data_IF_501902692284
#
_entry.id   IF_501902692284
#
_cell.length_a   1.000
_cell.length_b   1.000
_cell.length_c   1.000
_cell.angle_alpha   90.00
_cell.angle_beta   90.00
_cell.angle_gamma   90.00
#
_symmetry.space_group_name_H-M   'P 1'
#
loop_
_entity.id
_entity.type
_entity.pdbx_description
1 polymer ?
#
# COMPACT_ATOMS: atom_id res chain seq x y z
N UNK A 1 -24.86 31.43 2.47
CA UNK A 1 -23.98 31.63 1.24
C UNK A 1 -23.52 30.73 0.35
N UNK A 2 -24.16 30.52 -0.75
CA UNK A 2 -23.78 29.31 -1.76
C UNK A 2 -22.84 29.01 -2.47
N UNK A 3 -22.42 27.62 -2.47
CA UNK A 3 -21.44 27.49 -4.08
C UNK A 3 -21.75 25.91 -4.56
N UNK A 4 -22.60 26.68 -5.76
CA UNK A 4 -23.49 25.01 -6.65
C UNK A 4 -22.47 24.42 -7.21
N UNK A 5 -22.80 23.26 -7.63
CA UNK A 5 -22.05 22.03 -8.29
C UNK A 5 -21.86 22.44 -9.66
N UNK A 6 -20.73 22.38 -10.44
CA UNK A 6 -20.29 22.35 -11.80
C UNK A 6 -19.52 20.78 -12.26
N UNK A 7 -20.92 19.70 -12.73
CA UNK A 7 -20.09 18.57 -13.22
C UNK A 7 -20.71 19.35 -14.95
N UNK A 8 -19.29 18.97 -15.64
CA UNK A 8 -19.24 18.96 -17.16
C UNK A 8 -18.51 17.76 -17.20
N UNK A 9 -19.20 16.79 -18.28
CA UNK A 9 -18.57 15.79 -18.86
C UNK A 9 -17.80 16.49 -20.18
N UNK A 10 -16.82 15.40 -20.90
CA UNK A 10 -16.43 15.90 -22.32
C UNK A 10 -15.63 14.32 -22.19
N UNK A 11 -16.33 13.64 -23.17
CA UNK A 11 -15.36 12.44 -23.96
C UNK A 11 -15.50 13.48 -25.09
N UNK A 12 -14.24 13.63 -25.84
CA UNK A 12 -14.07 14.10 -26.84
C UNK A 12 -12.21 13.22 -27.44
N UNK A 13 -12.25 12.33 -28.21
CA UNK A 13 -11.03 12.20 -28.29
C UNK A 13 -9.62 13.21 -28.68
N UNK A 14 -8.51 12.68 -27.86
CA UNK A 14 -7.65 13.55 -28.36
C UNK A 14 -6.28 12.49 -28.83
N UNK A 15 -5.64 12.06 -29.42
CA UNK A 15 -4.52 11.24 -30.23
C UNK A 15 -3.03 11.53 -29.23
N UNK A 16 -2.27 11.07 -28.20
CA UNK A 16 -1.25 11.51 -27.99
C UNK A 16 -0.18 11.96 -29.46
N UNK A 17 0.25 13.24 -29.20
CA UNK A 17 1.46 13.79 -29.94
C UNK A 17 2.61 12.60 -29.72
N UNK A 18 2.99 12.75 -31.12
CA UNK A 18 4.27 11.97 -31.68
C UNK A 18 5.54 12.56 -31.51
N UNK A 19 6.14 11.81 -30.96
CA UNK A 19 7.60 11.78 -30.59
C UNK A 19 8.49 12.81 -31.34
N UNK A 20 8.97 14.22 -30.98
CA UNK A 20 9.48 15.05 -32.26
C UNK A 20 11.11 14.98 -31.52
N UNK A 21 11.60 14.06 -32.32
CA UNK A 21 13.47 14.47 -32.36
C UNK A 21 13.64 15.47 -33.13
N UNK A 22 13.85 16.43 -32.73
CA UNK A 22 14.57 17.74 -33.31
C UNK A 22 15.24 18.17 -31.92
N UNK A 23 16.42 18.59 -32.22
CA UNK A 23 17.18 19.97 -30.86
C UNK A 23 17.10 21.14 -30.68
N UNK A 24 16.72 21.23 -29.81
CA UNK A 24 16.35 23.05 -29.79
C UNK A 24 17.10 24.13 -30.11
N UNK A 25 16.70 24.81 -30.82
CA UNK A 25 18.16 25.92 -31.11
C UNK A 25 18.78 27.02 -29.87
N UNK A 26 19.88 26.90 -30.01
CA UNK A 26 20.63 27.83 -29.40
C UNK A 26 20.53 29.31 -29.04
N UNK A 27 19.78 29.65 -28.36
CA UNK A 27 19.41 31.09 -27.85
C UNK A 27 20.76 31.81 -27.46
N UNK A 28 21.48 32.49 -27.84
CA UNK A 28 22.45 33.31 -27.59
C UNK A 28 22.08 34.17 -26.41
N UNK A 29 22.62 34.11 -25.31
CA UNK A 29 22.19 35.01 -24.25
C UNK A 29 23.19 36.38 -24.19
N UNK A 30 23.03 37.09 -24.72
CA UNK A 30 23.46 38.72 -24.70
C UNK A 30 23.22 39.78 -23.16
N UNK A 31 24.02 39.41 -22.51
CA UNK A 31 23.93 40.44 -21.51
C UNK A 31 24.03 40.46 -19.95
N UNK A 32 25.31 39.93 -19.70
CA UNK A 32 25.62 40.16 -18.26
C UNK A 32 26.28 41.38 -17.84
N UNK A 33 25.50 41.79 -16.79
CA UNK A 33 25.93 42.82 -15.87
C UNK A 33 27.55 42.48 -15.35
N UNK A 34 28.29 43.61 -15.34
CA UNK A 34 29.63 43.45 -15.24
C UNK A 34 30.26 43.96 -13.73
N UNK A 35 29.30 43.45 -13.08
CA UNK A 35 30.09 43.27 -11.51
C UNK A 35 29.53 42.28 -10.50
N UNK A 36 30.83 40.90 -10.62
CA UNK A 36 31.13 40.61 -9.51
C UNK A 36 31.89 39.22 -10.64
N UNK A 37 33.66 39.85 -10.44
CA UNK A 37 34.33 39.55 -11.09
C UNK A 37 35.39 39.04 -9.96
N UNK A 38 35.38 37.85 -9.18
CA UNK A 38 36.47 37.74 -8.31
C UNK A 38 36.32 36.23 -7.70
N UNK A 39 37.93 35.76 -8.25
CA UNK A 39 38.49 34.21 -8.51
C UNK A 39 37.94 32.89 -8.58
N UNK A 40 37.21 32.44 -9.18
CA UNK A 40 37.54 30.98 -9.15
C UNK A 40 38.10 30.39 -10.13
N UNK A 41 38.53 28.98 -9.76
CA UNK A 41 39.60 28.50 -10.64
C UNK A 41 38.73 27.37 -12.01
N UNK A 42 39.57 27.92 -13.12
CA UNK A 42 38.65 27.36 -14.42
C UNK A 42 38.86 26.07 -14.62
N UNK A 43 38.27 25.23 -13.74
CA UNK A 43 37.34 23.14 -14.09
C UNK A 43 37.04 22.82 -12.91
N UNK A 44 35.97 23.21 -12.39
CA UNK A 44 35.09 22.23 -11.80
C UNK A 44 34.22 21.56 -12.14
N UNK A 45 34.86 20.35 -12.44
CA UNK A 45 33.49 19.50 -13.39
C UNK A 45 32.06 19.61 -13.17
N UNK A 46 31.53 19.88 -13.92
CA UNK A 46 29.59 19.94 -13.73
C UNK A 46 28.94 19.59 -12.80
N UNK A 47 29.93 18.14 -12.68
CA UNK A 47 29.37 17.28 -11.50
C UNK A 47 29.15 17.83 -10.17
N UNK A 48 30.16 18.44 -9.98
CA UNK A 48 30.51 18.81 -8.85
C UNK A 48 29.60 20.43 -8.23
N UNK A 49 29.49 20.99 -9.18
CA UNK A 49 28.27 22.29 -9.30
C UNK A 49 26.83 21.69 -9.23
N UNK A 50 26.33 20.76 -10.36
CA UNK A 50 24.85 20.30 -10.51
C UNK A 50 24.73 19.80 -9.09
N UNK A 51 25.46 18.95 -8.39
CA UNK A 51 25.10 18.43 -7.10
C UNK A 51 24.88 19.29 -5.79
N UNK A 52 25.89 20.55 -5.56
CA UNK A 52 25.67 20.96 -4.21
C UNK A 52 23.81 22.02 -4.95
N UNK A 53 23.37 22.44 -6.28
CA UNK A 53 22.71 22.56 -6.85
C UNK A 53 20.85 21.82 -6.84
N UNK A 54 21.12 20.75 -7.68
CA UNK A 54 20.16 19.57 -7.20
C UNK A 54 19.51 19.55 -5.23
N UNK A 55 20.81 19.86 -4.57
CA UNK A 55 20.39 19.63 -3.16
C UNK A 55 19.85 21.05 -2.25
N UNK A 56 20.44 21.60 -2.99
CA UNK A 56 20.27 23.58 -2.31
C UNK A 56 18.55 23.37 -2.06
N UNK A 57 17.23 23.27 -2.76
CA UNK A 57 15.79 22.99 -2.13
C UNK A 57 15.80 22.10 -1.74
N UNK A 58 16.32 21.23 -1.90
CA UNK A 58 16.22 20.11 -0.40
C UNK A 58 16.86 20.49 0.61
N UNK A 59 18.04 21.06 1.12
CA UNK A 59 18.42 21.62 2.08
C UNK A 59 18.08 22.73 2.41
N UNK A 60 17.47 23.83 1.52
CA UNK A 60 16.89 24.94 1.90
C UNK A 60 15.33 24.42 2.81
N UNK A 61 14.51 23.64 2.00
CA UNK A 61 13.11 23.10 2.79
C UNK A 61 13.59 22.52 4.02
N UNK A 62 14.93 21.37 4.61
CA UNK A 62 15.05 21.21 5.43
C UNK A 62 15.60 21.90 6.63
N UNK A 63 15.50 23.05 5.92
CA UNK A 63 16.22 23.72 6.90
C UNK A 63 15.13 24.39 7.55
N UNK A 64 14.18 25.47 6.66
CA UNK A 64 13.01 25.88 6.68
C UNK A 64 11.91 25.50 7.16
N UNK A 65 11.76 24.39 6.68
CA UNK A 65 10.67 23.36 7.59
C UNK A 65 11.29 22.05 8.57
N UNK A 66 12.85 22.23 8.66
CA UNK A 66 13.28 21.43 10.11
C UNK A 66 12.30 21.67 11.45
N UNK A 67 11.79 22.59 11.86
CA UNK A 67 11.06 22.85 12.70
C UNK A 67 9.74 22.25 12.48
N UNK A 68 9.05 22.61 11.59
CA UNK A 68 7.82 21.69 11.71
C UNK A 68 7.64 20.31 11.47
N UNK A 69 8.81 19.57 10.78
CA UNK A 69 9.05 18.22 10.13
C UNK A 69 10.16 17.31 11.82
N UNK A 70 10.14 18.30 12.58
CA UNK A 70 10.84 17.96 14.30
C UNK A 70 9.50 17.88 14.78
N UNK A 71 8.55 18.78 14.76
CA UNK A 71 7.15 18.74 15.65
C UNK A 71 5.97 17.47 14.74
N UNK A 72 6.26 17.62 13.84
CA UNK A 72 5.53 16.03 12.79
C UNK A 72 6.38 15.12 13.54
N UNK A 73 7.66 14.57 13.48
CA UNK A 73 8.14 13.16 14.18
C UNK A 73 8.01 13.21 15.24
N UNK A 74 8.08 14.33 16.12
CA UNK A 74 7.74 13.77 17.62
C UNK A 74 6.23 13.45 17.61
N UNK A 75 5.43 14.05 16.75
CA UNK A 75 4.11 14.13 17.65
C UNK A 75 3.67 12.33 16.44
N UNK A 76 4.70 12.07 15.30
CA UNK A 76 4.36 10.26 14.90
C UNK A 76 5.00 9.69 15.73
N UNK A 77 6.32 9.89 16.30
CA UNK A 77 6.82 8.53 17.71
C UNK A 77 5.81 9.05 19.05
N UNK A 78 5.13 9.94 19.46
CA UNK A 78 4.26 10.11 20.27
C UNK A 78 2.80 9.52 20.17
N UNK A 79 2.38 8.76 18.80
CA UNK A 79 1.60 7.88 18.48
C UNK A 79 1.91 6.71 18.82
N UNK A 80 3.14 6.06 18.00
CA UNK A 80 4.01 5.03 17.88
C UNK A 80 3.67 4.21 19.34
N UNK A 81 4.32 5.30 20.53
CA UNK A 81 4.15 4.85 21.71
C UNK A 81 3.24 4.77 22.41
N UNK A 82 1.79 4.68 22.20
CA UNK A 82 0.45 4.97 22.04
C UNK A 82 -0.01 3.39 22.21
N UNK A 83 0.67 2.91 20.65
CA UNK A 83 -0.06 1.97 20.63
C UNK A 83 1.17 0.78 19.34
N UNK A 84 1.40 -0.17 19.99
CA UNK A 84 2.04 -1.54 18.71
C UNK A 84 1.59 -1.67 17.74
N UNK A 85 0.33 -1.07 16.94
CA UNK A 85 0.15 -1.47 16.04
C UNK A 85 1.40 -0.02 14.83
N UNK A 86 1.22 1.07 15.20
CA UNK A 86 1.39 2.09 14.67
C UNK A 86 3.02 2.06 14.53
N UNK A 87 3.44 1.70 16.00
CA UNK A 87 5.00 1.31 15.80
C UNK A 87 5.68 0.56 14.79
N UNK A 88 4.46 -0.62 15.15
CA UNK A 88 5.07 -1.75 13.54
C UNK A 88 4.99 -1.25 12.70
N UNK A 89 3.84 -0.22 11.99
CA UNK A 89 3.69 0.47 10.60
C UNK A 89 4.65 1.37 9.61
N UNK A 90 5.43 2.57 11.19
CA UNK A 90 6.57 3.16 10.52
C UNK A 90 7.99 2.67 10.72
N UNK A 91 8.19 1.21 11.25
CA UNK A 91 9.62 0.80 10.80
C UNK A 91 9.35 0.20 9.04
N UNK A 92 8.77 0.50 8.27
CA UNK A 92 8.55 0.28 7.06
C UNK A 92 9.10 1.63 6.30
N UNK A 93 10.25 1.26 5.27
CA UNK A 93 10.94 2.48 4.72
C UNK A 93 9.79 2.59 3.68
N UNK A 94 10.00 3.79 2.85
CA UNK A 94 9.36 4.44 1.62
C UNK A 94 9.65 3.25 0.83
N UNK A 95 10.63 2.72 0.29
CA UNK A 95 11.21 2.08 -0.46
C UNK A 95 10.69 0.49 -0.22
N UNK A 96 10.43 0.07 0.29
CA UNK A 96 10.04 -1.25 0.95
C UNK A 96 8.11 -1.05 0.24
N UNK A 97 7.83 -0.01 0.87
CA UNK A 97 6.10 0.39 0.56
C UNK A 97 5.79 0.71 -0.66
N UNK A 98 6.77 1.24 -1.77
CA UNK A 98 6.44 1.72 -3.17
C UNK A 98 7.14 0.40 -4.05
N UNK A 99 7.89 -0.11 -3.36
CA UNK A 99 8.30 -1.89 -4.33
C UNK A 99 7.45 -2.82 -4.41
N UNK A 100 6.13 -2.15 -4.64
CA UNK A 100 4.99 -3.19 -5.16
C UNK A 100 5.24 -4.60 -5.95
N UNK A 101 5.54 -4.03 -7.16
CA UNK A 101 5.63 -4.58 -8.80
C UNK A 101 4.50 -5.09 -8.85
N UNK A 102 3.63 -4.00 -9.07
CA UNK A 102 1.60 -3.57 -9.56
C UNK A 102 1.30 -5.14 -8.65
N UNK A 103 1.43 -5.39 -7.62
CA UNK A 103 0.74 -6.47 -6.87
C UNK A 103 -0.52 -5.48 -5.94
N UNK A 104 -0.28 -4.70 -5.40
CA UNK A 104 -1.50 -3.25 -5.23
C UNK A 104 -1.45 -2.22 -5.96
N UNK A 105 -2.70 -1.26 -5.95
CA UNK A 105 -2.91 -0.36 -6.62
C UNK A 105 -1.79 0.86 -6.38
N UNK A 106 -2.23 1.93 -6.65
CA UNK A 106 -1.39 3.26 -6.19
C UNK A 106 -1.88 3.75 -5.34
N UNK A 107 -3.37 3.55 -4.96
CA UNK A 107 -4.44 4.06 -4.06
C UNK A 107 -4.06 3.17 -2.84
N UNK A 108 -3.94 2.48 -3.04
CA UNK A 108 -3.34 1.24 -1.51
C UNK A 108 -2.04 1.67 -1.11
N UNK A 109 -1.48 1.88 -1.81
CA UNK A 109 -0.21 2.29 -1.10
C UNK A 109 -0.39 3.70 -0.44
N UNK A 110 -0.97 4.78 -1.16
CA UNK A 110 -1.27 5.80 -0.45
C UNK A 110 -1.98 5.86 1.07
N UNK A 111 -2.86 4.90 0.46
CA UNK A 111 -4.05 4.70 1.96
C UNK A 111 -3.15 4.72 3.21
N UNK A 112 -2.47 3.50 2.89
CA UNK A 112 -1.52 2.59 3.86
C UNK A 112 -0.62 3.72 4.46
N UNK A 113 0.10 4.54 2.98
CA UNK A 113 0.97 5.81 3.70
C UNK A 113 0.75 6.48 4.82
N UNK A 114 -0.51 7.55 4.36
CA UNK A 114 -1.11 8.04 4.93
C UNK A 114 -1.81 7.63 6.30
N UNK A 115 -1.95 6.22 6.51
CA UNK A 115 -2.65 6.23 8.31
C UNK A 115 -1.53 5.92 8.59
N UNK A 116 0.06 5.65 8.25
CA UNK A 116 1.01 5.83 8.74
C UNK A 116 1.48 6.75 9.61
N UNK A 117 1.10 7.80 8.58
CA UNK A 117 1.58 9.13 9.27
C UNK A 117 0.22 10.30 9.58
N UNK A 118 -0.10 9.31 9.68
CA UNK A 118 -1.82 9.41 10.39
C UNK A 118 -2.57 11.00 9.69
N UNK A 119 -2.32 10.85 8.98
CA UNK A 119 -2.79 12.47 7.77
C UNK A 119 -4.02 11.99 6.87
N UNK A 120 -4.66 10.67 7.19
CA UNK A 120 -6.27 10.44 6.63
C UNK A 120 -6.65 11.59 7.58
N UNK A 121 -7.77 12.13 6.19
CA UNK A 121 -8.95 12.86 6.85
C UNK A 121 -9.71 12.36 6.95
N UNK A 122 -10.53 12.11 8.60
CA UNK A 122 -11.75 11.74 9.22
C UNK A 122 -12.64 13.08 9.31
N UNK A 123 -12.54 13.98 8.28
CA UNK A 123 -13.78 14.97 8.17
C UNK A 123 -15.30 14.30 7.43
N UNK A 124 -16.37 14.81 8.09
CA UNK A 124 -17.94 15.00 7.41
C UNK A 124 -18.46 15.94 7.95
N UNK A 125 -19.61 16.49 7.40
CA UNK A 125 -20.64 17.24 7.65
C UNK A 125 -20.90 16.92 9.04
N UNK A 126 -21.00 17.70 9.54
CA UNK A 126 -21.19 17.74 11.44
C UNK A 126 -20.39 16.95 12.16
N UNK A 127 -19.53 16.64 11.74
CA UNK A 127 -18.17 16.17 12.73
C UNK A 127 -17.68 16.80 13.98
N UNK A 128 -17.96 18.46 13.72
CA UNK A 128 -17.81 19.01 14.56
C UNK A 128 -18.57 18.69 16.13
N UNK A 129 -19.77 18.57 15.78
CA UNK A 129 -21.06 18.37 16.96
C UNK A 129 -20.94 16.93 17.09
N UNK A 130 -20.72 16.16 16.35
CA UNK A 130 -20.39 14.48 16.75
C UNK A 130 -19.52 13.66 15.98
N UNK A 131 -18.48 13.40 16.54
CA UNK A 131 -17.12 12.95 16.28
C UNK A 131 -17.21 11.45 15.60
N UNK A 132 -18.27 10.61 16.83
CA UNK A 132 -18.58 9.43 17.06
C UNK A 132 -18.53 8.32 15.56
N UNK A 133 -18.11 7.11 15.29
CA UNK A 133 -18.43 6.67 14.58
C UNK A 133 -19.32 6.11 13.78
N UNK A 134 -19.89 6.04 12.44
CA UNK A 134 -20.85 6.24 11.98
C UNK A 134 -20.76 4.70 10.94
N UNK A 135 -20.11 3.75 11.66
CA UNK A 135 -19.91 2.72 10.71
C UNK A 135 -20.79 1.41 10.79
N UNK A 136 -21.04 1.33 11.97
CA UNK A 136 -21.99 0.58 12.85
C UNK A 136 -22.87 1.17 13.68
N UNK A 137 -24.33 0.84 13.93
CA UNK A 137 -25.29 1.05 14.84
C UNK A 137 -24.48 1.11 16.42
N UNK A 138 -23.45 -0.06 16.70
CA UNK A 138 -22.97 -0.25 17.99
C UNK A 138 -21.97 0.41 17.95
N UNK A 139 -21.49 1.33 17.00
CA UNK A 139 -20.14 1.86 17.02
C UNK A 139 -20.41 3.66 17.28
N UNK A 140 -22.05 3.71 17.89
CA UNK A 140 -22.64 5.05 17.58
C UNK A 140 -21.77 6.07 18.89
N UNK A 141 -21.55 5.68 20.16
CA UNK A 141 -21.08 6.28 21.18
C UNK A 141 -19.45 6.31 21.19
N UNK A 142 -18.41 5.40 20.09
CA UNK A 142 -17.30 5.72 20.39
C UNK A 142 -16.72 6.84 19.40
N UNK A 143 -15.65 7.39 19.80
CA UNK A 143 -15.23 8.30 19.03
C UNK A 143 -14.54 7.78 17.77
N UNK A 144 -14.71 8.70 16.59
CA UNK A 144 -14.17 7.70 15.29
C UNK A 144 -12.40 8.32 15.31
N UNK A 145 -11.52 7.47 15.15
CA UNK A 145 -9.99 7.90 15.36
C UNK A 145 -9.73 6.71 14.82
N UNK A 146 -8.19 7.26 13.51
CA UNK A 146 -7.80 6.09 13.19
C UNK A 146 -7.75 4.74 13.60
N UNK A 147 -6.68 4.68 14.73
CA UNK A 147 -7.40 3.22 15.26
C UNK A 147 -8.83 2.46 15.33
N UNK A 148 -9.25 3.41 15.79
CA UNK A 148 -10.89 2.71 15.66
C UNK A 148 -11.20 2.13 14.62
N UNK A 149 -11.05 2.97 13.64
CA UNK A 149 -11.11 2.87 11.75
C UNK A 149 -10.60 1.35 11.54
N UNK A 150 -9.09 1.39 11.57
CA UNK A 150 -8.54 0.38 11.18
C UNK A 150 -8.46 -0.86 12.63
N UNK A 151 -8.37 -0.91 13.38
CA UNK A 151 -8.23 -1.62 14.04
C UNK A 151 -9.32 -1.72 15.54
N UNK A 152 -9.65 -1.06 16.17
CA UNK A 152 -10.86 -1.54 17.42
C UNK A 152 -12.40 -1.27 16.67
N UNK A 153 -13.14 -0.97 15.79
CA UNK A 153 -14.02 -0.67 15.78
C UNK A 153 -14.27 -2.52 15.13
N UNK A 154 -15.57 -3.20 15.60
CA UNK A 154 -16.12 -4.59 15.69
C UNK A 154 -15.88 -4.89 14.05
N UNK A 155 -16.20 -3.99 12.94
CA UNK A 155 -15.90 -4.17 11.51
C UNK A 155 -14.10 -4.56 11.41
N UNK A 156 -13.22 -3.42 11.85
CA UNK A 156 -11.62 -4.11 11.66
C UNK A 156 -11.88 -5.34 12.24
N UNK A 157 -12.23 -5.38 13.53
CA UNK A 157 -11.88 -6.72 14.52
C UNK A 157 -12.25 -8.28 13.62
N UNK A 158 -13.42 -8.16 13.03
CA UNK A 158 -14.21 -9.35 12.57
C UNK A 158 -13.79 -9.26 10.80
N UNK A 159 -13.01 -8.19 9.97
CA UNK A 159 -12.17 -8.23 8.77
C UNK A 159 -10.24 -8.87 9.14
N UNK A 160 -9.69 -8.54 10.04
CA UNK A 160 -8.37 -8.74 10.60
C UNK A 160 -8.70 -10.04 10.94
N UNK A 161 -9.44 -10.97 11.81
CA UNK A 161 -9.71 -12.18 12.38
C UNK A 161 -10.31 -13.30 11.19
N UNK A 162 -11.10 -12.64 10.54
CA UNK A 162 -11.32 -13.33 9.17
C UNK A 162 -9.90 -13.66 8.33
N UNK A 163 -9.08 -12.25 8.06
CA UNK A 163 -7.91 -12.56 7.43
C UNK A 163 -6.61 -13.62 8.33
N UNK A 164 -6.93 -13.74 9.43
CA UNK A 164 -5.84 -14.11 10.85
C UNK A 164 -6.24 -16.09 10.79
N UNK A 165 -7.09 -16.24 10.99
CA UNK A 165 -8.06 -17.65 10.71
C UNK A 165 -7.89 -18.29 9.30
N UNK A 166 -8.07 -17.46 8.26
CA UNK A 166 -7.53 -17.91 6.60
C UNK A 166 -5.84 -17.91 6.85
N UNK A 167 -4.94 -17.54 7.63
CA UNK A 167 -3.92 -17.66 7.15
C UNK A 167 -3.65 -18.58 8.06
N UNK A 168 -3.70 -18.49 9.14
CA UNK A 168 -2.97 -19.65 10.19
C UNK A 168 -3.87 -20.93 9.97
N UNK A 169 -4.88 -20.98 9.23
CA UNK A 169 -5.77 -22.43 9.50
C UNK A 169 -6.32 -22.87 10.61
N UNK A 170 -6.66 -22.35 11.54
CA UNK A 170 -6.96 -22.53 12.33
C UNK A 170 -7.72 -21.25 13.35
N UNK A 171 -9.03 -21.24 14.02
CA UNK A 171 -9.45 -20.25 14.46
C UNK A 171 -9.13 -19.11 15.37
N UNK A 172 -8.89 -18.12 14.98
CA UNK A 172 -8.59 -17.20 15.92
C UNK A 172 -9.58 -16.53 16.90
N UNK A 173 -9.58 -16.59 17.75
CA UNK A 173 -10.92 -15.89 18.26
C UNK A 173 -10.56 -14.01 18.56
N UNK A 174 -11.68 -13.18 18.78
CA UNK A 174 -11.88 -12.18 19.00
C UNK A 174 -10.51 -11.15 19.64
N UNK A 175 -10.46 -11.66 20.90
CA UNK A 175 -9.60 -11.17 22.03
C UNK A 175 -7.98 -11.30 21.37
N UNK A 176 -7.76 -12.05 20.61
CA UNK A 176 -6.32 -12.67 19.99
C UNK A 176 -5.49 -12.03 18.70
N UNK A 177 -6.82 -11.30 18.06
CA UNK A 177 -6.21 -10.42 16.93
C UNK A 177 -5.59 -9.45 17.43
N UNK A 178 -5.59 -8.92 18.48
CA UNK A 178 -4.72 -7.51 19.38
C UNK A 178 -3.18 -7.98 18.96
N UNK A 179 -3.29 -9.24 19.55
CA UNK A 179 -1.48 -10.12 19.24
C UNK A 179 -0.99 -9.69 18.29
N UNK A 180 -1.72 -10.03 17.23
CA UNK A 180 -1.04 -9.79 15.60
C UNK A 180 -1.30 -8.36 15.20
N UNK A 181 -1.65 -7.71 16.10
CA UNK A 181 -1.52 -5.79 15.11
C UNK A 181 -0.36 -5.38 14.58
N UNK A 182 0.97 -5.80 15.27
CA UNK A 182 2.26 -5.35 14.63
C UNK A 182 2.29 -6.17 13.23
N UNK A 183 1.95 -7.41 13.30
CA UNK A 183 2.22 -8.23 11.92
C UNK A 183 1.03 -7.70 11.52
N UNK A 184 0.04 -7.52 11.30
CA UNK A 184 -0.94 -7.01 10.47
C UNK A 184 -0.28 -5.63 9.83
N UNK A 185 0.12 -4.59 10.50
CA UNK A 185 0.53 -3.31 10.31
C UNK A 185 1.59 -3.17 9.69
N UNK A 186 2.51 -3.61 10.12
CA UNK A 186 3.70 -4.03 9.78
C UNK A 186 3.83 -4.33 8.63
N UNK A 187 2.67 -5.31 7.68
CA UNK A 187 2.75 -6.33 6.62
C UNK A 187 3.75 -7.29 6.89
N UNK A 188 3.84 -7.82 8.02
CA UNK A 188 4.97 -8.72 8.26
C UNK A 188 4.51 -9.87 8.82
N UNK A 189 4.96 -10.75 8.13
CA UNK A 189 4.11 -12.33 7.83
C UNK A 189 4.29 -12.68 9.64
N UNK A 190 3.21 -13.34 10.56
CA UNK A 190 2.85 -13.48 11.69
C UNK A 190 4.36 -15.08 11.43
N UNK A 191 4.87 -15.51 12.62
CA UNK A 191 5.80 -16.23 12.57
C UNK A 191 4.61 -17.67 12.57
N UNK A 192 5.18 -18.46 11.53
CA UNK A 192 4.40 -19.68 11.06
C UNK A 192 4.85 -21.06 12.80
N UNK A 193 3.87 -21.29 12.73
CA UNK A 193 4.05 -22.41 13.88
C UNK A 193 4.61 -23.23 13.28
N UNK A 194 5.46 -24.33 14.38
CA UNK A 194 6.11 -25.45 14.32
C UNK A 194 5.33 -26.19 12.91
N UNK A 195 4.59 -26.67 13.46
CA UNK A 195 3.70 -27.43 12.99
C UNK A 195 3.24 -27.32 11.15
N UNK A 196 2.79 -25.60 11.00
CA UNK A 196 2.87 -25.14 9.68
C UNK A 196 4.70 -25.71 8.71
N UNK A 197 4.88 -25.20 9.37
CA UNK A 197 6.42 -25.09 8.85
C UNK A 197 6.53 -26.47 8.62
N UNK A 198 6.53 -27.30 9.12
CA UNK A 198 7.33 -28.82 9.14
C UNK A 198 6.05 -29.56 7.85
N UNK A 199 4.96 -28.91 7.90
CA UNK A 199 3.78 -29.95 6.56
C UNK A 199 4.57 -28.94 5.59
N UNK A 200 4.75 -27.84 5.38
CA UNK A 200 5.34 -27.20 4.08
C UNK A 200 6.88 -27.78 3.57
N UNK A 201 7.98 -28.11 4.88
CA UNK A 201 8.88 -28.52 4.29
C UNK A 201 8.43 -30.32 3.76
N UNK A 202 7.34 -30.83 4.55
CA UNK A 202 7.59 -32.08 4.26
C UNK A 202 6.51 -32.04 2.33
N UNK A 203 5.67 -31.12 2.19
CA UNK A 203 5.19 -31.12 0.96
C UNK A 203 6.01 -30.14 -0.02
N UNK A 204 7.08 -29.25 0.32
CA UNK A 204 7.66 -28.36 -1.21
C UNK A 204 9.11 -28.86 -0.79
N UNK A 205 9.28 -29.58 0.08
CA UNK A 205 10.99 -30.19 0.03
C UNK A 205 11.99 -28.91 0.33
N UNK A 206 13.02 -29.03 -0.25
CA UNK A 206 14.11 -27.68 -0.53
C UNK A 206 13.72 -26.57 -0.89
N UNK A 207 12.52 -26.46 -1.90
CA UNK A 207 11.93 -25.52 -2.53
C UNK A 207 11.43 -24.71 -1.61
N UNK A 208 10.89 -25.22 0.24
CA UNK A 208 10.45 -24.13 0.73
C UNK A 208 10.27 -22.94 1.07
N UNK A 209 11.74 -22.17 1.07
CA UNK A 209 11.84 -21.00 1.10
C UNK A 209 11.81 -19.89 -0.14
N UNK A 210 11.74 -20.68 -1.12
CA UNK A 210 11.00 -20.00 -2.32
C UNK A 210 9.55 -19.83 -2.06
N UNK A 211 8.75 -20.87 -1.61
CA UNK A 211 7.05 -20.31 -1.05
C UNK A 211 7.39 -19.43 -0.29
N UNK A 212 8.15 -19.66 0.84
CA UNK A 212 7.76 -18.55 1.78
C UNK A 212 8.21 -17.08 1.57
N UNK A 213 9.16 -16.59 0.73
CA UNK A 213 8.98 -15.67 -0.28
C UNK A 213 7.85 -15.05 -0.98
N UNK A 214 7.06 -16.16 -1.57
CA UNK A 214 5.94 -15.77 -2.54
C UNK A 214 4.50 -15.54 -1.04
N UNK A 215 4.40 -16.46 0.02
CA UNK A 215 3.72 -16.24 1.50
C UNK A 215 3.97 -15.00 2.04
N UNK A 216 5.13 -14.59 2.07
CA UNK A 216 5.17 -12.99 2.42
C UNK A 216 4.65 -12.20 1.77
N UNK A 217 5.39 -12.16 0.54
CA UNK A 217 4.22 -11.71 -0.16
C UNK A 217 2.88 -11.40 -0.79
N UNK A 218 1.56 -12.78 0.02
CA UNK A 218 0.21 -12.69 -0.21
C UNK A 218 0.14 -11.79 0.67
N UNK A 219 0.60 -12.16 2.10
CA UNK A 219 0.85 -11.50 3.08
C UNK A 219 0.59 -10.47 3.01
N UNK A 220 1.46 -9.66 3.03
CA UNK A 220 1.61 -7.87 2.41
C UNK A 220 0.60 -7.67 1.62
N UNK A 221 0.24 -8.57 0.27
CA UNK A 221 -0.95 -8.19 -0.72
C UNK A 221 -2.37 -7.73 0.33
N UNK A 222 -2.48 -8.73 1.23
CA UNK A 222 -4.53 -9.05 1.68
C UNK A 222 -3.93 -7.83 2.77
N UNK A 223 -3.02 -7.81 3.64
CA UNK A 223 -2.97 -6.52 4.74
C UNK A 223 -3.79 -5.51 3.58
N UNK A 224 -2.76 -5.13 2.94
CA UNK A 224 -2.94 -3.85 2.09
C UNK A 224 -4.16 -3.79 1.69
N UNK A 225 -4.72 -4.99 1.12
CA UNK A 225 -6.27 -4.95 0.65
C UNK A 225 -7.31 -4.70 1.69
N UNK A 226 -6.77 -5.10 2.87
CA UNK A 226 -7.71 -4.92 4.01
C UNK A 226 -7.75 -3.12 4.34
N UNK A 227 -6.76 -2.89 4.78
CA UNK A 227 -6.42 -1.81 4.91
C UNK A 227 -7.43 -1.20 4.32
N UNK A 228 -6.97 -0.98 2.80
CA UNK A 228 -7.41 0.59 1.71
C UNK A 228 -8.97 0.04 1.83
N UNK A 229 -9.51 -1.49 1.99
CA UNK A 229 -11.20 -1.60 2.10
C UNK A 229 -11.71 -0.97 3.14
N UNK A 230 -11.08 -1.14 4.47
CA UNK A 230 -11.80 -0.38 5.24
C UNK A 230 -11.88 1.13 5.51
N UNK A 231 -11.01 1.32 4.97
CA UNK A 231 -11.03 2.67 4.89
C UNK A 231 -11.51 3.13 3.63
N UNK A 232 -12.18 2.67 2.58
CA UNK A 232 -13.21 2.93 1.24
C UNK A 232 -14.81 2.53 2.04
N UNK A 233 -14.92 1.34 2.92
CA UNK A 233 -15.88 1.32 3.69
C UNK A 233 -16.44 2.36 4.45
N UNK A 234 -15.59 3.21 5.13
CA UNK A 234 -15.72 4.23 5.93
C UNK A 234 -16.21 5.00 5.11
N UNK A 235 -15.47 5.19 3.82
CA UNK A 235 -15.83 6.59 3.19
C UNK A 235 -17.52 6.76 2.52
N UNK A 236 -17.38 5.56 2.55
CA UNK A 236 -19.19 4.91 1.58
C UNK A 236 -20.02 5.28 2.45
N UNK A 237 -19.72 4.88 4.03
CA UNK A 237 -20.87 4.97 5.25
C UNK A 237 -20.87 6.53 5.03
N UNK A 238 -20.12 7.64 4.78
CA UNK A 238 -19.79 9.21 5.88
C UNK A 238 -20.44 9.90 5.04
N UNK A 239 -19.65 9.42 2.99
CA UNK A 239 -20.02 10.13 1.99
C UNK A 239 -21.41 9.84 1.15
N UNK A 240 -21.51 8.48 1.27
CA UNK A 240 -22.80 7.90 0.05
C UNK A 240 -23.75 7.38 1.14
N UNK A 241 -23.75 7.61 2.47
CA UNK A 241 -24.39 7.39 3.23
C UNK A 241 -24.70 5.54 3.35
N UNK A 242 -24.58 4.99 2.89
CA UNK A 242 -24.24 3.52 2.65
C UNK A 242 -24.49 2.82 4.45
N UNK A 243 -25.03 1.89 4.40
CA UNK A 243 -25.50 1.08 5.57
C UNK A 243 -24.44 -0.39 5.71
N UNK A 244 -23.67 -0.63 6.52
CA UNK A 244 -22.88 -1.28 6.77
C UNK A 244 -23.09 -2.95 7.69
N UNK A 245 -22.88 -4.05 7.32
CA UNK A 245 -23.25 -5.19 8.03
C UNK A 245 -21.65 -5.53 8.30
N UNK A 246 -21.22 -6.33 9.46
CA UNK A 246 -19.96 -6.79 10.11
C UNK A 246 -19.90 -8.20 9.36
N UNK A 247 -20.92 -8.82 8.47
CA UNK A 247 -20.69 -9.32 7.79
C UNK A 247 -20.45 -9.37 6.46
N UNK A 248 -21.41 -8.48 6.13
CA UNK A 248 -21.36 -7.73 4.68
C UNK A 248 -19.28 -7.41 4.53
N UNK A 249 -18.97 -6.91 5.27
CA UNK A 249 -18.05 -6.11 5.56
C UNK A 249 -16.65 -6.68 5.29
N UNK A 250 -17.09 -7.73 6.48
CA UNK A 250 -16.09 -9.27 5.91
C UNK A 250 -15.94 -9.70 5.07
N UNK A 251 -16.80 -10.07 4.09
CA UNK A 251 -17.21 -11.00 2.51
C UNK A 251 -16.71 -10.39 1.90
N UNK A 252 -16.31 -8.48 1.77
CA UNK A 252 -16.10 -7.70 0.66
C UNK A 252 -14.54 -8.10 0.90
N UNK A 253 -14.07 -7.84 2.07
CA UNK A 253 -12.68 -8.06 2.18
C UNK A 253 -12.36 -9.94 2.10
N UNK A 254 -12.78 -10.34 2.59
CA UNK A 254 -12.24 -11.80 1.52
C UNK A 254 -12.31 -11.63 0.36
N UNK A 255 -13.00 -11.48 -0.29
CA UNK A 255 -13.55 -11.47 -2.09
C UNK A 255 -12.63 -10.38 -2.33
N UNK A 256 -12.07 -9.05 -2.00
CA UNK A 256 -11.12 -8.68 -2.75
C UNK A 256 -9.80 -8.74 -2.33
N UNK A 257 -9.38 -9.42 -0.89
CA UNK A 257 -7.68 -9.80 -0.53
C UNK A 257 -7.64 -11.01 -1.52
N UNK A 258 -8.42 -12.01 -2.13
CA UNK A 258 -8.44 -12.82 -2.86
C UNK A 258 -7.99 -12.44 -4.65
N UNK A 259 -9.16 -11.68 -4.57
CA UNK A 259 -9.40 -10.94 -6.26
C UNK A 259 -7.46 -10.86 -6.70
N UNK A 260 -6.95 -10.31 -6.13
CA UNK A 260 -5.41 -9.91 -6.35
C UNK A 260 -4.43 -10.58 -6.21
N UNK A 261 -4.15 -11.63 -5.42
CA UNK A 261 -3.45 -12.75 -5.38
C UNK A 261 -3.57 -13.98 -6.58
N UNK A 262 -5.60 -13.72 -6.97
CA UNK A 262 -5.62 -15.00 -8.18
C UNK A 262 -5.35 -13.86 -9.66
N UNK A 263 -5.03 -13.02 -9.74
CA UNK A 263 -4.78 -12.14 -10.56
C UNK A 263 -3.07 -11.95 -11.09
N UNK A 264 -2.45 -12.00 -9.57
CA UNK A 264 -0.90 -12.50 -10.23
C UNK A 264 -1.09 -13.84 -10.32
N UNK A 265 -1.54 -14.62 -9.33
CA UNK A 265 -1.06 -15.94 -10.11
C UNK A 265 -1.65 -16.59 -11.48
N UNK A 266 -2.30 -15.82 -12.04
CA UNK A 266 -2.52 -15.69 -13.70
C UNK A 266 -1.35 -14.88 -14.44
N UNK A 267 -0.94 -13.85 -14.48
CA UNK A 267 0.16 -13.36 -14.66
C UNK A 267 1.18 -14.03 -14.44
N UNK A 268 1.15 -14.39 -13.58
CA UNK A 268 2.96 -15.11 -13.76
C UNK A 268 2.74 -16.24 -14.13
N UNK A 269 1.51 -17.02 -14.31
CA UNK A 269 1.46 -18.59 -15.23
C UNK A 269 1.66 -17.83 -16.66
N UNK A 270 1.16 -16.75 -17.12
CA UNK A 270 1.03 -16.20 -18.40
C UNK A 270 2.55 -16.35 -18.96
N UNK A 271 3.74 -15.60 -18.15
CA UNK A 271 5.08 -15.51 -17.89
C UNK A 271 5.53 -16.63 -18.21
N UNK A 272 5.44 -17.82 -17.26
CA UNK A 272 6.29 -18.89 -17.58
C UNK A 272 5.61 -19.52 -19.18
N UNK A 273 4.43 -19.52 -19.52
CA UNK A 273 4.10 -20.07 -20.71
C UNK A 273 5.05 -18.64 -21.97
N UNK A 274 5.03 -17.66 -21.85
CA UNK A 274 5.83 -17.02 -22.79
C UNK A 274 7.33 -16.90 -23.24
N UNK A 275 7.69 -17.55 -21.86
CA UNK A 275 8.99 -17.80 -21.70
C UNK A 275 9.61 -19.33 -22.53
N UNK A 276 8.41 -20.35 -22.27
CA UNK A 276 8.55 -21.75 -23.17
C UNK A 276 8.18 -21.22 -24.08
N UNK A 277 8.12 -20.41 -24.55
CA UNK A 277 7.24 -20.60 -26.38
C UNK A 277 8.72 -19.81 -26.62
N UNK A 278 9.46 -19.16 -26.51
CA UNK A 278 10.49 -18.60 -26.79
C UNK A 278 11.67 -19.46 -26.79
N UNK A 279 11.60 -20.24 -25.86
CA UNK A 279 12.51 -21.06 -25.92
C UNK A 279 12.29 -22.44 -26.46
N UNK A 280 11.38 -22.79 -27.26
CA UNK A 280 10.59 -23.75 -28.35
C UNK A 280 10.58 -23.06 -29.34
N UNK A 281 11.23 -22.29 -30.39
CA UNK A 281 11.25 -22.05 -31.46
C UNK A 281 12.28 -23.49 -32.49
N UNK A 282 11.46 -24.60 -31.63
CA UNK A 282 11.94 -25.61 -32.56
C UNK A 282 11.79 -26.94 -32.22
N UNK A 283 10.61 -27.97 -32.60
CA UNK A 283 10.53 -29.46 -32.25
C UNK A 283 10.49 -29.68 -30.59
N UNK A 284 9.39 -29.93 -30.39
CA UNK A 284 8.89 -31.33 -29.76
C UNK A 284 7.20 -31.34 -28.82
N UNK A 285 6.59 -31.56 -29.52
CA UNK A 285 5.03 -32.07 -28.41
C UNK A 285 5.66 -33.29 -28.07
N UNK A 286 6.15 -32.57 -26.21
CA UNK A 286 5.45 -33.30 -25.08
C UNK A 286 4.08 -33.40 -24.60
N UNK A 287 3.41 -34.19 -24.97
CA UNK A 287 2.10 -34.37 -24.13
C UNK A 287 2.61 -34.28 -22.78
N UNK A 288 1.83 -33.04 -21.93
CA UNK A 288 2.46 -33.33 -20.39
C UNK A 288 0.65 -33.30 -19.85
N UNK A 289 1.02 -34.63 -18.59
CA UNK A 289 0.01 -34.65 -17.76
C UNK A 289 -0.24 -33.40 -17.01
N UNK A 290 -1.27 -33.47 -17.02
CA UNK A 290 -2.20 -32.70 -16.21
C UNK A 290 -1.82 -32.55 -15.10
N UNK A 291 -0.99 -32.09 -14.09
CA UNK A 291 -1.11 -31.56 -12.71
C UNK A 291 -1.75 -30.39 -12.64
N UNK A 292 -3.29 -31.30 -12.32
CA UNK A 292 -3.96 -31.15 -11.42
C UNK A 292 -3.28 -31.22 -10.17
N UNK A 293 -3.10 -29.78 -9.69
CA UNK A 293 -3.28 -29.21 -8.10
C UNK A 293 -4.13 -29.62 -7.53
N UNK A 294 -4.28 -30.50 -6.51
CA UNK A 294 -5.63 -31.08 -5.66
C UNK A 294 -6.01 -29.83 -5.41
N UNK A 295 -7.36 -29.56 -5.86
CA UNK A 295 -8.25 -28.29 -5.59
C UNK A 295 -8.90 -28.70 -3.93
N UNK A 296 -8.93 -29.89 -3.52
CA UNK A 296 -8.97 -30.54 -2.08
C UNK A 296 -8.12 -30.23 -1.32
N UNK A 297 -8.14 -29.50 -0.22
CA UNK A 297 -7.10 -29.35 0.87
C UNK A 297 -5.91 -27.87 0.75
N UNK A 298 -6.35 -27.14 0.29
CA UNK A 298 -6.36 -25.58 0.81
C UNK A 298 -7.57 -25.02 0.78
N UNK A 299 -7.86 -26.22 1.85
CA UNK A 299 -9.55 -25.70 2.86
C UNK A 299 -8.57 -24.06 3.53
N UNK A 300 -8.91 -22.82 3.52
CA UNK A 300 -8.75 -21.64 3.97
C UNK A 300 -9.45 -21.87 5.53
#
# INVERSE_FOLDING_TARGET
>A
MQWRIRRRIYHQGARPPARSTRPWPCHRVSSLDPQLSVGYPPTIANRHVLWPLERQPYCKAKVELGTALRGLLQKLQTCADRGDWHSAALNQTPKQLWSHHNAITEYQVWVYYRLVLQQLNLFFPGRELNNSCRRLSVCGSTKETLKHIFWTSPVAQGCWQALLTSWLGSDVRPYDVSHYAGHCMARQLPPLSRSMMQRLRVTFGDTVETYIVQWKRIWWIVCSVCISSLWIQRNRVVHEQLQLSLQGSVREICANGLRQPRALSVRERLKLQGCKASVYGSALRYSTPALRLPEHHILW
#
